data_IF_743435416131
#
_entry.id   IF_743435416131
#
_cell.length_a   1.000
_cell.length_b   1.000
_cell.length_c   1.000
_cell.angle_alpha   90.00
_cell.angle_beta   90.00
_cell.angle_gamma   90.00
#
_symmetry.space_group_name_H-M   'P 1'
#
loop_
_entity.id
_entity.type
_entity.pdbx_description
1 polymer ?
#
# COMPACT_ATOMS: atom_id res chain seq x y z
N UNK A 1 -1.00 7.57 -20.44
CA UNK A 1 -2.47 7.38 -19.69
C UNK A 1 -2.06 6.76 -19.04
N UNK A 2 -2.44 6.49 -17.84
CA UNK A 2 -2.40 6.40 -16.55
C UNK A 2 -3.92 5.87 -16.20
N UNK A 3 -4.69 4.22 -15.89
CA UNK A 3 -6.10 4.60 -14.87
C UNK A 3 -6.01 3.73 -13.91
N UNK A 4 -5.88 4.40 -12.86
CA UNK A 4 -6.31 3.80 -11.37
C UNK A 4 -7.29 3.49 -10.85
N UNK A 5 -7.94 1.92 -10.40
CA UNK A 5 -8.98 1.75 -9.54
C UNK A 5 -8.58 1.31 -8.11
N UNK A 6 -9.24 1.60 -7.50
CA UNK A 6 -8.73 1.44 -6.03
C UNK A 6 -9.69 0.62 -5.73
N UNK A 7 -8.84 -0.83 -5.11
CA UNK A 7 -9.83 -2.26 -4.97
C UNK A 7 -10.49 -1.78 -3.51
N UNK A 8 -9.52 -1.52 -2.66
CA UNK A 8 -10.34 -1.42 -1.41
C UNK A 8 -8.46 -0.90 -0.39
N UNK A 9 -9.05 -0.17 0.59
CA UNK A 9 -7.83 -0.38 1.54
C UNK A 9 -6.54 0.70 0.76
N UNK A 10 -5.28 -0.37 1.07
CA UNK A 10 -4.30 0.04 0.14
C UNK A 10 -4.09 -0.70 -1.01
N UNK A 11 -5.03 -1.33 -1.43
CA UNK A 11 -5.03 -1.78 -2.82
C UNK A 11 -5.33 -1.57 -3.85
N UNK A 12 -4.11 -0.87 -4.66
CA UNK A 12 -4.84 -0.57 -6.12
C UNK A 12 -4.64 -1.11 -7.47
N UNK A 13 -5.20 -0.95 -8.49
CA UNK A 13 -4.88 -1.49 -9.79
C UNK A 13 -4.44 -0.15 -10.57
N UNK A 14 -2.97 -0.26 -11.05
CA UNK A 14 -2.63 0.79 -11.76
C UNK A 14 -2.33 -0.11 -13.26
N UNK A 15 -2.72 0.94 -14.01
CA UNK A 15 -2.80 0.65 -15.66
C UNK A 15 -2.34 2.01 -16.48
N UNK A 16 -0.85 1.13 -17.00
CA UNK A 16 -0.22 2.26 -18.34
C UNK A 16 -0.87 1.63 -19.07
N UNK A 17 -0.21 2.39 -20.43
CA UNK A 17 -0.18 1.41 -21.76
C UNK A 17 -0.41 0.26 -22.10
N UNK A 18 0.75 -0.52 -21.11
CA UNK A 18 1.53 -1.71 -21.40
C UNK A 18 1.68 -2.56 -20.06
N UNK A 19 1.97 -1.83 -18.73
CA UNK A 19 1.99 -1.88 -17.94
C UNK A 19 1.16 -2.36 -16.53
N UNK A 20 0.54 -3.54 -16.04
CA UNK A 20 -0.65 -3.62 -15.24
C UNK A 20 0.12 -3.69 -13.80
N UNK A 21 0.05 -2.96 -12.75
CA UNK A 21 0.52 -3.02 -11.19
C UNK A 21 -0.24 -3.66 -10.40
N UNK A 22 -0.64 -4.18 -9.29
CA UNK A 22 -1.22 -4.31 -8.39
C UNK A 22 -0.24 -4.33 -7.05
N UNK A 23 -1.37 -3.59 -6.19
CA UNK A 23 -0.51 -2.87 -5.10
C UNK A 23 -0.86 -3.73 -3.70
N UNK A 24 -0.16 -4.26 -2.65
CA UNK A 24 -0.94 -4.69 -1.28
C UNK A 24 -1.94 -5.16 -1.30
N UNK A 25 -2.43 -6.40 -1.76
CA UNK A 25 -3.29 -7.02 -2.34
C UNK A 25 -4.43 -8.17 -0.92
N UNK A 26 -5.31 -7.55 -0.64
CA UNK A 26 -6.35 -7.88 0.48
C UNK A 26 -7.55 -8.28 -0.04
N UNK A 27 -7.85 -9.70 -0.56
CA UNK A 27 -9.25 -9.72 -0.99
C UNK A 27 -10.29 -10.39 -0.37
N UNK A 28 -9.84 -10.78 1.15
CA UNK A 28 -10.72 -11.33 2.23
C UNK A 28 -10.88 -9.93 2.84
N UNK A 29 -12.41 -9.92 3.46
CA UNK A 29 -13.14 -8.80 4.28
C UNK A 29 -12.57 -8.97 5.39
N UNK A 30 -12.01 -10.41 6.58
CA UNK A 30 -12.00 -10.30 7.78
C UNK A 30 -10.09 -10.26 7.75
N UNK A 31 -9.79 -9.61 9.03
CA UNK A 31 -7.95 -9.48 8.97
C UNK A 31 -8.57 -9.42 10.67
N UNK A 32 -6.78 -9.46 11.11
CA UNK A 32 -6.66 -10.07 12.57
C UNK A 32 -8.06 -10.68 13.47
N UNK A 33 -7.64 -12.10 12.62
CA UNK A 33 -8.61 -13.18 13.84
C UNK A 33 -10.11 -12.66 13.78
N UNK A 34 -10.44 -12.38 12.56
CA UNK A 34 -11.56 -11.57 12.65
C UNK A 34 -12.16 -10.36 13.54
N UNK A 35 -11.37 -9.40 14.38
CA UNK A 35 -11.55 -8.43 14.65
C UNK A 35 -11.53 -6.94 13.94
N UNK A 36 -11.35 -7.24 12.92
CA UNK A 36 -11.06 -5.87 12.06
C UNK A 36 -12.02 -6.72 10.20
N UNK A 37 -13.00 -5.84 10.12
CA UNK A 37 -13.55 -6.19 8.25
C UNK A 37 -13.50 -5.23 7.53
N UNK A 38 -13.12 -5.04 6.57
CA UNK A 38 -12.75 -4.19 5.05
C UNK A 38 -14.39 -3.32 5.12
N UNK A 39 -14.03 -2.23 4.97
CA UNK A 39 -15.00 -1.25 4.97
C UNK A 39 -15.05 0.10 3.73
N UNK A 40 -15.48 0.00 3.07
CA UNK A 40 -16.94 -1.46 2.70
C UNK A 40 -16.20 -2.31 1.77
N UNK A 41 -16.87 -3.27 2.62
CA UNK A 41 -16.45 -4.82 1.89
C UNK A 41 -16.36 -4.98 0.16
N UNK A 42 -14.91 -5.84 0.04
CA UNK A 42 -14.89 -5.57 -1.41
C UNK A 42 -15.35 -6.41 -2.20
N UNK A 43 -16.06 -6.19 -3.03
CA UNK A 43 -16.56 -6.50 -4.59
C UNK A 43 -15.87 -6.78 -5.56
N UNK A 44 -14.70 -7.71 -5.30
CA UNK A 44 -14.34 -8.10 -6.47
C UNK A 44 -14.78 -9.19 -7.15
N UNK A 45 -14.96 -8.80 -8.66
CA UNK A 45 -14.92 -10.16 -9.63
C UNK A 45 -13.58 -9.77 -10.13
N UNK A 46 -13.42 -11.38 -9.66
CA UNK A 46 -11.39 -11.71 -10.37
C UNK A 46 -11.40 -11.98 -11.94
N UNK A 47 -12.35 -12.38 -11.97
CA UNK A 47 -12.28 -12.61 -13.57
C UNK A 47 -12.04 -11.15 -14.25
N UNK A 48 -12.20 -10.06 -13.79
CA UNK A 48 -11.96 -9.06 -14.51
C UNK A 48 -10.77 -8.28 -14.36
N UNK A 49 -9.97 -8.98 -12.88
CA UNK A 49 -8.68 -8.19 -12.93
C UNK A 49 -7.63 -8.82 -14.54
N UNK A 50 -6.96 -7.82 -14.98
CA UNK A 50 -5.87 -8.51 -15.96
C UNK A 50 -4.93 -8.82 -15.54
N UNK A 51 -4.18 -9.32 -16.11
CA UNK A 51 -2.86 -10.00 -16.11
C UNK A 51 -1.48 -9.03 -15.33
N UNK A 52 -1.30 -9.32 -14.54
CA UNK A 52 -0.31 -8.58 -13.63
C UNK A 52 0.62 -8.55 -13.94
N UNK A 53 1.17 -7.27 -14.47
CA UNK A 53 2.58 -7.35 -14.76
C UNK A 53 3.68 -7.12 -13.28
N UNK A 54 3.36 -6.51 -12.66
CA UNK A 54 4.30 -5.94 -11.34
C UNK A 54 3.02 -6.40 -10.24
N UNK A 55 3.23 -6.71 -8.91
CA UNK A 55 3.12 -7.09 -7.71
C UNK A 55 3.79 -6.24 -7.12
N UNK A 56 3.34 -5.38 -6.31
CA UNK A 56 3.71 -4.56 -5.17
C UNK A 56 3.49 -4.76 -3.76
N UNK A 57 4.21 -5.31 -3.04
CA UNK A 57 4.22 -5.47 -1.55
C UNK A 57 4.85 -4.47 -0.61
N UNK A 58 3.98 -3.48 0.16
CA UNK A 58 4.77 -2.53 0.74
C UNK A 58 5.42 -3.00 2.29
N UNK A 59 5.01 -3.95 2.56
CA UNK A 59 5.10 -4.18 4.23
C UNK A 59 4.53 -5.55 4.60
N UNK A 60 4.96 -6.14 5.64
CA UNK A 60 4.54 -7.30 6.37
C UNK A 60 2.96 -6.85 7.17
N UNK A 61 2.64 -6.29 7.31
CA UNK A 61 1.64 -5.94 8.06
C UNK A 61 -0.11 -7.13 7.12
N UNK A 62 -1.22 -7.43 8.01
CA UNK A 62 -1.90 -8.10 7.50
C UNK A 62 -3.13 -7.86 6.63
N UNK A 63 -3.12 -6.90 6.71
CA UNK A 63 -3.88 -5.26 5.95
C UNK A 63 -3.26 -4.56 4.48
N UNK A 64 -1.72 -5.52 4.35
CA UNK A 64 -1.31 -5.29 3.10
C UNK A 64 -0.58 -6.30 2.58
N UNK A 65 -0.38 -7.90 3.50
CA UNK A 65 0.39 -9.11 3.28
C UNK A 65 -0.23 -10.07 3.43
N UNK A 66 -1.46 -10.19 2.88
CA UNK A 66 -2.36 -11.30 2.97
C UNK A 66 -1.99 -12.26 2.36
N UNK A 67 -1.38 -13.43 3.49
CA UNK A 67 -1.47 -14.78 2.47
C UNK A 67 -2.74 -15.65 1.98
N UNK A 68 -3.55 -15.03 2.86
CA UNK A 68 -4.91 -15.93 2.00
C UNK A 68 -5.06 -15.44 0.03
N UNK A 69 -4.91 -14.40 -0.05
CA UNK A 69 -4.78 -13.63 -1.10
C UNK A 69 -3.57 -14.20 -2.10
N UNK A 70 -2.22 -13.90 -1.12
CA UNK A 70 -1.32 -14.03 -2.85
C UNK A 70 -0.66 -15.84 -2.67
N UNK A 71 -1.82 -16.54 -1.54
CA UNK A 71 -1.65 -18.07 -2.48
C UNK A 71 -3.01 -18.20 -3.31
N UNK A 72 -3.67 -17.17 -3.45
CA UNK A 72 -4.56 -17.35 -4.75
C UNK A 72 -3.85 -16.61 -5.88
N UNK A 73 -3.28 -15.52 -5.86
CA UNK A 73 -2.35 -15.07 -6.97
C UNK A 73 -1.57 -16.00 -7.29
N UNK A 74 -0.86 -16.55 -6.61
CA UNK A 74 0.20 -17.83 -6.98
C UNK A 74 -0.72 -19.05 -7.72
N UNK A 75 -1.38 -19.16 -7.65
CA UNK A 75 -2.25 -20.39 -8.19
C UNK A 75 -3.00 -19.81 -9.33
N UNK A 76 -3.41 -18.74 -9.66
CA UNK A 76 -4.41 -18.36 -11.05
C UNK A 76 -3.10 -17.78 -11.32
N UNK A 77 -2.53 -18.02 -12.68
CA UNK A 77 -1.47 -17.80 -13.65
C UNK A 77 -2.23 -16.96 -14.24
N UNK A 78 -3.51 -16.95 -14.67
CA UNK A 78 -3.68 -15.31 -15.34
C UNK A 78 -3.92 -14.21 -14.99
N UNK A 79 -4.35 -13.97 -13.66
CA UNK A 79 -3.68 -13.08 -13.07
C UNK A 79 -2.40 -12.37 -12.76
N UNK A 80 -1.55 -13.39 -11.74
CA UNK A 80 0.13 -13.34 -12.01
C UNK A 80 0.57 -14.47 -13.10
N UNK A 81 1.15 -13.65 -13.97
CA UNK A 81 1.86 -14.39 -14.54
C UNK A 81 2.86 -14.99 -14.22
N UNK A 82 4.08 -16.18 -15.27
CA UNK A 82 4.85 -16.51 -14.10
C UNK A 82 6.48 -15.64 -14.56
N UNK A 83 6.06 -14.61 -15.36
CA UNK A 83 7.06 -13.40 -15.50
C UNK A 83 6.99 -12.49 -14.52
N UNK A 84 5.26 -12.28 -14.10
CA UNK A 84 5.23 -11.13 -13.22
C UNK A 84 6.77 -11.00 -12.64
N UNK A 85 6.82 -9.56 -11.79
CA UNK A 85 8.22 -9.18 -11.19
C UNK A 85 7.40 -9.00 -9.53
N UNK A 86 7.56 -9.04 -8.60
CA UNK A 86 7.21 -8.80 -7.18
C UNK A 86 8.00 -8.07 -6.72
N UNK A 87 8.01 -6.84 -6.51
CA UNK A 87 8.82 -5.79 -5.39
C UNK A 87 8.05 -6.31 -4.09
N UNK A 88 9.15 -6.25 -3.14
CA UNK A 88 9.36 -6.40 -2.18
C UNK A 88 10.51 -5.79 -1.01
N UNK A 89 10.36 -5.17 -0.09
CA UNK A 89 11.00 -4.50 1.25
C UNK A 89 11.78 -5.76 1.24
N UNK A 90 13.18 -5.45 2.21
CA UNK A 90 14.05 -6.44 2.77
C UNK A 90 13.47 -6.56 4.22
N UNK A 91 12.55 -7.71 3.95
CA UNK A 91 12.39 -8.36 5.24
C UNK A 91 11.89 -9.82 5.09
N UNK A 92 12.95 -10.51 6.00
CA UNK A 92 12.82 -11.52 6.05
C UNK A 92 11.80 -12.69 6.01
N UNK A 93 11.07 -12.36 6.76
CA UNK A 93 9.52 -13.18 7.15
C UNK A 93 8.94 -13.17 5.86
N UNK A 94 8.35 -11.92 5.40
CA UNK A 94 7.97 -11.46 4.34
C UNK A 94 8.42 -12.34 2.87
N UNK A 95 9.68 -12.30 2.75
CA UNK A 95 10.57 -12.88 1.63
C UNK A 95 10.47 -14.77 1.91
N UNK A 96 10.24 -14.92 3.30
CA UNK A 96 10.36 -16.43 3.62
C UNK A 96 9.14 -17.03 3.07
N UNK A 97 7.89 -16.28 3.11
CA UNK A 97 6.45 -16.72 3.04
C UNK A 97 6.82 -16.82 1.25
N UNK A 98 6.94 -15.58 1.21
CA UNK A 98 6.98 -15.64 -0.67
C UNK A 98 7.65 -16.76 -1.31
N UNK A 99 9.03 -17.25 -0.71
CA UNK A 99 9.58 -18.33 -1.17
C UNK A 99 8.68 -19.56 -0.75
N UNK A 100 7.84 -19.47 0.36
CA UNK A 100 6.88 -20.98 0.92
C UNK A 100 6.20 -20.78 -0.63
N UNK A 101 5.24 -19.62 -0.29
CA UNK A 101 4.19 -19.94 -1.55
C UNK A 101 4.51 -19.80 -3.14
N UNK A 102 6.16 -20.40 -3.47
CA UNK A 102 6.37 -20.23 -4.41
C UNK A 102 6.73 -19.18 -5.74
N UNK A 103 6.51 -17.87 -5.22
CA UNK A 103 6.85 -17.00 -6.10
C UNK A 103 8.37 -17.16 -6.45
N UNK A 104 8.40 -16.71 -8.06
CA UNK A 104 9.45 -16.79 -8.66
C UNK A 104 10.82 -15.95 -8.84
N UNK A 105 10.09 -14.04 -8.98
CA UNK A 105 10.37 -13.37 -9.45
C UNK A 105 10.45 -12.42 -8.58
N UNK A 106 10.86 -12.59 -7.26
CA UNK A 106 11.21 -11.75 -6.42
C UNK A 106 12.48 -10.39 -6.33
N UNK A 107 11.75 -9.05 -6.78
CA UNK A 107 13.20 -8.35 -6.56
C UNK A 107 13.07 -7.51 -4.97
N UNK A 108 13.96 -7.41 -4.54
CA UNK A 108 14.18 -6.44 -3.17
C UNK A 108 14.21 -4.89 -3.82
N UNK A 109 13.62 -3.94 -3.54
CA UNK A 109 13.44 -2.93 -3.46
C UNK A 109 14.23 -1.91 -2.72
N UNK A 110 14.94 -0.74 -3.13
CA UNK A 110 15.21 0.08 -1.78
C UNK A 110 14.84 1.59 -2.34
N UNK A 111 14.63 2.36 -0.80
CA UNK A 111 14.28 3.67 -1.21
C UNK A 111 14.60 4.92 -2.27
N UNK A 112 14.40 5.07 -3.21
CA UNK A 112 14.25 6.19 -4.15
C UNK A 112 15.46 5.40 -5.30
N UNK A 113 15.59 4.41 -5.31
CA UNK A 113 16.10 3.44 -6.88
C UNK A 113 14.84 2.70 -7.73
N UNK A 114 14.90 3.26 -8.56
CA UNK A 114 13.88 3.11 -9.97
C UNK A 114 14.12 2.12 -10.23
N UNK A 115 12.86 0.82 -10.72
CA UNK A 115 13.10 -0.08 -11.21
C UNK A 115 12.02 0.01 -12.36
N UNK A 116 12.84 0.16 -13.80
CA UNK A 116 12.35 0.53 -15.06
C UNK A 116 11.33 -0.63 -15.52
N UNK A 117 10.14 -1.09 -15.73
CA UNK A 117 8.87 -2.00 -16.48
C UNK A 117 8.26 -1.37 -17.26
N UNK A 118 8.83 -1.95 -18.74
CA UNK A 118 7.96 -1.47 -20.13
C UNK A 118 7.98 0.18 -19.77
N UNK A 119 6.59 0.74 -20.49
CA UNK A 119 6.46 1.90 -20.26
C UNK A 119 6.34 2.83 -19.01
N UNK A 120 6.51 1.74 -17.88
CA UNK A 120 6.50 2.99 -16.61
C UNK A 120 7.91 2.77 -15.87
N UNK A 121 7.87 3.87 -15.19
CA UNK A 121 9.20 3.84 -13.48
C UNK A 121 8.16 3.66 -12.71
N UNK A 122 8.48 2.89 -11.68
CA UNK A 122 8.35 2.61 -10.21
C UNK A 122 9.39 3.17 -9.19
N UNK A 123 9.24 3.49 -8.36
CA UNK A 123 9.92 4.65 -7.29
C UNK A 123 9.43 4.32 -6.09
N UNK A 124 10.26 3.14 -5.46
CA UNK A 124 9.71 2.66 -3.54
C UNK A 124 10.01 4.15 -3.21
N UNK A 125 9.41 4.46 -2.04
CA UNK A 125 9.80 5.96 -1.58
C UNK A 125 9.98 5.40 0.06
N UNK A 126 11.03 5.90 0.79
CA UNK A 126 10.97 5.87 2.12
C UNK A 126 9.80 6.39 2.77
N UNK A 127 10.16 5.22 4.05
CA UNK A 127 8.90 5.73 5.51
C UNK A 127 10.01 5.64 6.48
N UNK A 128 9.41 6.89 7.43
CA UNK A 128 10.21 7.06 8.37
C UNK A 128 10.39 5.81 9.47
N UNK A 129 9.13 4.86 9.36
CA UNK A 129 9.04 3.73 10.36
C UNK A 129 9.30 3.94 11.74
N UNK A 130 8.33 4.67 12.48
CA UNK A 130 8.97 4.96 13.96
C UNK A 130 7.56 3.95 14.88
N UNK A 131 8.21 3.13 14.73
CA UNK A 131 7.62 2.07 15.82
C UNK A 131 7.89 2.06 17.18
N UNK A 132 7.38 2.05 17.62
CA UNK A 132 7.36 2.00 19.27
C UNK A 132 7.93 0.76 20.13
N UNK A 133 8.26 0.00 19.54
CA UNK A 133 8.55 -1.27 19.46
C UNK A 133 9.21 -2.07 18.57
N UNK A 134 10.72 -2.53 19.07
CA UNK A 134 11.61 -2.93 17.97
C UNK A 134 11.34 -4.44 17.23
N UNK A 135 9.91 -4.68 17.19
CA UNK A 135 8.86 -5.72 16.84
C UNK A 135 8.35 -5.56 15.54
N UNK A 136 8.35 -4.13 15.33
CA UNK A 136 7.28 -3.34 14.84
C UNK A 136 8.41 -2.70 13.34
N UNK A 137 9.46 -2.58 14.15
CA UNK A 137 10.47 -1.95 13.08
C UNK A 137 11.01 -2.66 12.13
N UNK A 138 10.23 -2.54 11.06
CA UNK A 138 10.22 -3.69 9.76
C UNK A 138 10.45 -2.50 8.43
N UNK A 139 10.82 -2.82 7.49
CA UNK A 139 10.96 -1.96 6.09
C UNK A 139 9.92 -1.67 5.36
N UNK A 140 9.75 -0.34 5.52
CA UNK A 140 8.08 -0.36 4.75
C UNK A 140 8.44 0.57 3.38
N UNK A 141 7.85 0.76 2.21
CA UNK A 141 7.63 1.60 1.68
C UNK A 141 6.53 2.41 0.58
N UNK A 142 6.75 3.35 0.14
CA UNK A 142 5.38 4.15 -0.85
C UNK A 142 5.66 3.56 -2.02
N UNK A 143 4.95 3.97 -3.03
CA UNK A 143 5.20 3.77 -4.16
C UNK A 143 4.56 4.70 -5.65
N UNK A 144 5.65 5.09 -6.18
CA UNK A 144 5.28 6.28 -7.06
C UNK A 144 5.67 5.58 -8.33
N UNK A 145 4.77 5.69 -9.38
CA UNK A 145 4.21 4.83 -10.65
C UNK A 145 4.33 6.50 -11.41
N UNK A 146 5.38 6.73 -12.56
CA UNK A 146 4.96 7.07 -13.69
C UNK A 146 5.37 6.59 -15.01
N UNK A 147 5.13 7.06 -16.24
CA UNK A 147 4.64 6.70 -17.66
C UNK A 147 5.16 7.78 -18.10
N UNK A 148 5.72 8.83 -16.90
CA UNK A 148 6.81 10.23 -17.71
C UNK A 148 5.48 11.55 -18.13
N UNK A 149 4.18 11.10 -18.04
CA UNK A 149 3.32 12.08 -18.00
C UNK A 149 2.77 12.56 -17.21
N UNK A 150 2.54 11.09 -16.67
CA UNK A 150 1.42 11.19 -15.37
C UNK A 150 2.17 10.62 -14.32
N UNK A 151 2.00 10.96 -12.96
CA UNK A 151 2.92 10.66 -11.61
C UNK A 151 1.45 10.33 -10.95
N UNK A 152 1.72 8.90 -10.12
CA UNK A 152 0.99 8.84 -9.34
C UNK A 152 1.78 8.16 -8.18
N UNK A 153 1.51 8.63 -6.58
CA UNK A 153 1.85 8.15 -5.35
C UNK A 153 0.43 7.48 -4.46
N UNK A 154 1.07 6.08 -3.95
CA UNK A 154 0.40 5.80 -3.50
C UNK A 154 1.09 5.15 -1.92
N UNK A 155 0.96 6.26 -1.25
CA UNK A 155 2.00 6.19 0.07
C UNK A 155 1.77 5.27 0.82
N UNK A 156 0.32 4.39 1.07
CA UNK A 156 0.59 3.16 2.02
C UNK A 156 0.51 3.60 3.15
N UNK A 157 1.00 2.93 4.40
CA UNK A 157 1.00 3.62 5.68
C UNK A 157 2.57 4.38 6.04
N UNK A 158 3.28 3.93 5.09
CA UNK A 158 4.29 4.98 5.04
C UNK A 158 4.42 6.44 5.99
N UNK A 159 5.21 6.66 6.78
CA UNK A 159 5.13 8.03 7.47
C UNK A 159 6.91 8.74 6.62
N UNK A 160 6.12 9.86 6.49
CA UNK A 160 7.20 10.68 5.71
C UNK A 160 7.29 12.37 6.67
N UNK A 161 8.61 12.77 6.08
CA UNK A 161 8.72 14.03 6.93
C UNK A 161 8.99 14.80 5.57
N UNK A 162 9.61 15.90 5.80
CA UNK A 162 9.90 17.40 5.07
C UNK A 162 10.89 16.55 3.76
N UNK A 163 11.31 16.17 4.10
CA UNK A 163 12.95 16.01 3.02
C UNK A 163 12.56 14.98 2.31
N UNK A 164 11.93 13.62 2.84
CA UNK A 164 11.16 12.92 2.50
C UNK A 164 10.43 13.15 0.65
N UNK A 165 9.91 14.37 1.80
CA UNK A 165 8.51 15.45 0.35
C UNK A 165 9.22 15.95 -0.78
N UNK A 166 10.02 16.74 -0.03
CA UNK A 166 11.06 17.35 -0.94
C UNK A 166 11.71 16.38 -2.17
N UNK A 167 12.19 15.02 -1.69
CA UNK A 167 13.13 14.36 -2.66
C UNK A 167 11.93 13.68 -3.71
N UNK A 168 10.71 13.64 -3.24
CA UNK A 168 9.73 13.31 -4.34
C UNK A 168 9.57 14.29 -5.18
N UNK A 169 8.91 15.53 -4.38
CA UNK A 169 9.01 16.70 -5.53
C UNK A 169 10.10 16.74 -6.49
N UNK A 170 11.38 16.39 -6.30
CA UNK A 170 12.70 16.58 -7.10
C UNK A 170 12.89 15.37 -8.24
N UNK A 171 12.12 14.46 -7.71
CA UNK A 171 12.22 12.89 -8.71
C UNK A 171 11.47 13.38 -10.06
N UNK A 172 10.11 13.30 -9.09
CA UNK A 172 8.79 13.30 -9.93
C UNK A 172 8.07 14.75 -10.48
N UNK A 173 8.42 15.93 -9.50
CA UNK A 173 7.59 16.91 -10.20
C UNK A 173 6.55 17.02 -9.55
N UNK A 174 5.80 17.14 -10.27
CA UNK A 174 3.79 17.32 -10.02
C UNK A 174 3.41 15.83 -9.47
N UNK A 175 2.60 15.80 -8.66
CA UNK A 175 1.88 14.09 -8.49
C UNK A 175 0.66 14.22 -9.11
N UNK A 176 -0.26 13.85 -10.13
CA UNK A 176 -1.08 14.07 -10.38
C UNK A 176 -2.37 12.86 -9.42
N UNK A 177 -2.17 11.77 -9.24
CA UNK A 177 -2.69 11.12 -7.77
C UNK A 177 -2.05 10.57 -7.03
N UNK A 178 -2.57 11.27 -5.49
CA UNK A 178 -2.16 10.34 -4.59
C UNK A 178 -3.12 9.58 -3.75
N UNK A 179 -2.61 8.91 -3.46
CA UNK A 179 -3.45 8.13 -2.72
C UNK A 179 -2.55 7.85 -1.38
N UNK A 180 -3.21 8.95 -0.61
CA UNK A 180 -2.37 9.14 1.14
C UNK A 180 -3.01 8.37 2.59
N UNK A 181 -1.73 8.23 2.93
CA UNK A 181 -1.90 7.60 4.12
C UNK A 181 -2.71 8.78 4.85
N UNK A 182 -3.79 7.94 5.82
CA UNK A 182 -4.90 8.42 6.36
C UNK A 182 -5.25 7.37 7.33
N UNK A 183 -4.81 7.09 8.57
CA UNK A 183 -5.22 6.31 9.69
C UNK A 183 -5.51 6.36 10.70
N UNK A 184 -6.58 7.13 10.97
CA UNK A 184 -7.54 7.23 11.95
C UNK A 184 -8.03 6.29 12.92
N UNK A 185 -7.04 5.26 13.34
CA UNK A 185 -7.51 4.33 13.90
C UNK A 185 -7.39 4.80 15.57
N UNK A 186 -8.55 4.62 16.28
CA UNK A 186 -8.28 4.54 17.79
C UNK A 186 -7.82 3.28 18.54
N UNK A 187 -7.55 1.86 18.51
CA UNK A 187 -7.45 0.92 18.60
C UNK A 187 -5.77 1.34 19.52
N UNK A 188 -5.07 1.96 18.78
CA UNK A 188 -3.99 2.31 19.37
C UNK A 188 -3.87 3.59 21.33
N UNK A 189 -5.15 4.34 20.82
CA UNK A 189 -5.26 5.05 21.96
C UNK A 189 -6.33 4.46 23.38
N UNK A 190 -7.26 3.37 22.97
CA UNK A 190 -7.79 2.15 23.14
C UNK A 190 -6.47 1.84 24.19
N UNK A 191 -5.99 0.61 23.79
CA UNK A 191 -4.74 -0.18 24.36
C UNK A 191 -3.68 0.52 25.19
N UNK A 192 -3.42 2.16 25.19
CA UNK A 192 -2.61 2.61 25.75
C UNK A 192 -3.56 3.60 26.70
N UNK A 193 -4.76 3.15 26.94
CA UNK A 193 -6.16 3.96 27.72
C UNK A 193 -5.70 5.86 27.40
N UNK A 194 -5.85 5.85 26.17
CA UNK A 194 -5.66 7.65 25.78
C UNK A 194 -7.01 7.91 25.52
N UNK A 195 -7.44 9.31 25.10
CA UNK A 195 -8.96 9.58 25.07
C UNK A 195 -9.40 9.06 23.65
N UNK A 196 -10.71 8.62 23.36
CA UNK A 196 -10.84 8.11 22.51
C UNK A 196 -11.89 8.90 21.37
N UNK A 197 -10.93 10.34 21.21
CA UNK A 197 -11.37 11.25 20.07
C UNK A 197 -11.24 11.15 18.81
N UNK A 198 -11.63 12.39 18.28
CA UNK A 198 -10.98 12.15 16.33
C UNK A 198 -9.39 12.50 16.72
N UNK A 199 -8.50 11.81 16.12
CA UNK A 199 -7.29 11.75 15.63
C UNK A 199 -6.68 12.97 15.17
N UNK A 200 -6.68 14.12 15.85
CA UNK A 200 -6.29 15.48 15.08
C UNK A 200 -5.02 15.51 14.44
N UNK A 201 -4.12 15.14 15.85
CA UNK A 201 -2.31 14.86 15.05
C UNK A 201 -2.64 14.47 13.72
N UNK A 202 -3.23 13.08 13.49
CA UNK A 202 -2.98 12.48 12.27
C UNK A 202 -3.83 12.87 10.65
N UNK A 203 -5.41 13.54 11.20
CA UNK A 203 -5.69 14.75 10.44
C UNK A 203 -5.21 15.78 10.17
N UNK A 204 -4.16 16.54 10.77
CA UNK A 204 -3.35 17.56 10.45
C UNK A 204 -2.37 17.16 9.91
N UNK A 205 -1.65 15.79 10.01
CA UNK A 205 -0.25 15.21 9.41
C UNK A 205 -0.63 15.05 8.13
N UNK A 206 -1.47 14.19 7.85
CA UNK A 206 -2.34 14.02 6.17
C UNK A 206 -2.58 15.66 5.49
N UNK A 207 -3.51 16.79 6.40
CA UNK A 207 -3.57 17.71 5.38
C UNK A 207 -2.15 18.49 5.15
N UNK A 208 -1.03 18.01 6.10
CA UNK A 208 0.63 18.77 5.99
C UNK A 208 1.20 18.30 4.55
N UNK A 209 0.95 17.12 4.51
CA UNK A 209 1.43 16.09 3.46
C UNK A 209 0.83 16.58 2.54
N UNK A 210 -0.54 16.03 1.90
CA UNK A 210 -1.11 16.61 0.82
C UNK A 210 -1.45 18.76 0.96
N UNK A 211 -0.74 19.61 1.46
CA UNK A 211 -0.62 20.56 1.10
C UNK A 211 1.00 20.59 0.43
N UNK A 212 1.93 20.15 1.25
CA UNK A 212 2.99 20.13 0.86
C UNK A 212 3.66 19.84 -0.80
N UNK A 213 2.67 19.03 -0.79
CA UNK A 213 2.52 18.21 -2.27
C UNK A 213 1.80 18.72 -3.50
N UNK A 214 0.99 19.15 -3.13
CA UNK A 214 -0.16 20.13 -4.06
C UNK A 214 -0.88 18.71 -5.22
N UNK A 215 -1.04 17.91 -5.19
CA UNK A 215 -1.14 17.08 -5.85
C UNK A 215 -2.79 17.29 -6.87
N UNK A 216 -2.77 16.91 -8.05
CA UNK A 216 -4.34 16.75 -8.69
C UNK A 216 -5.90 16.47 -8.30
N UNK A 217 -5.13 15.34 -7.72
CA UNK A 217 -6.57 14.73 -7.17
C UNK A 217 -5.89 13.63 -5.82
N UNK A 218 -6.36 13.98 -4.90
CA UNK A 218 -6.06 12.91 -3.20
C UNK A 218 -7.12 11.98 -2.94
N UNK A 219 -6.90 10.90 -2.54
CA UNK A 219 -7.86 9.80 -1.48
C UNK A 219 -7.32 9.73 -0.48
N UNK A 220 -7.74 9.75 0.72
CA UNK A 220 -7.26 9.01 1.87
C UNK A 220 -7.26 7.75 1.83
N UNK A 221 -6.67 6.59 2.50
CA UNK A 221 -6.22 5.37 2.23
C UNK A 221 -5.76 4.92 3.54
N UNK A 222 -5.22 3.62 3.22
CA UNK A 222 -4.63 2.56 4.37
C UNK A 222 -5.72 2.38 5.79
N UNK A 223 -7.35 3.26 5.98
CA UNK A 223 -7.93 2.23 6.99
C UNK A 223 -8.83 2.03 6.55
N UNK A 224 -9.48 1.18 5.33
CA UNK A 224 -10.86 1.30 5.49
C UNK A 224 -11.07 0.01 5.55
N UNK A 225 -11.19 -0.16 6.96
CA UNK A 225 -11.85 -1.25 8.01
C UNK A 225 -12.47 -0.86 9.35
N UNK A 226 -13.30 -1.66 10.10
CA UNK A 226 -13.82 -1.07 10.95
C UNK A 226 -13.76 -2.29 11.75
N UNK A 227 -13.79 -1.98 13.41
CA UNK A 227 -14.00 -2.89 14.28
C UNK A 227 -14.62 -3.72 14.53
N UNK A 228 -15.03 -4.96 14.73
CA UNK A 228 -16.24 -5.92 15.15
C UNK A 228 -16.57 -5.92 16.73
N UNK A 229 -17.50 -6.71 16.71
CA UNK A 229 -18.05 -7.36 18.14
C UNK A 229 -18.03 -6.08 19.83
N UNK A 230 -17.10 -6.89 20.34
CA UNK A 230 -17.27 -5.68 21.61
C UNK A 230 -16.25 -4.77 21.09
N UNK A 231 -15.48 -4.24 20.24
CA UNK A 231 -14.24 -3.38 19.93
C UNK A 231 -15.49 -2.51 19.20
N UNK A 232 -16.71 -2.50 18.42
CA UNK A 232 -17.09 -2.07 17.17
C UNK A 232 -17.76 -0.43 17.95
N UNK A 233 -17.25 0.36 19.42
CA UNK A 233 -17.62 1.22 20.20
C UNK A 233 -16.00 2.46 19.47
N UNK A 234 -15.18 1.87 18.80
CA UNK A 234 -13.94 2.09 18.43
C UNK A 234 -14.16 3.07 16.79
N UNK A 235 -15.27 2.53 16.38
CA UNK A 235 -15.51 3.05 15.03
C UNK A 235 -15.72 4.45 14.96
#
# INVERSE_FOLDING_TARGET
>A
MIKTTLIGHACLLVQSKETTILTDPVWFDYLWEEINVLCPSIVLEKDKIPPVDVLNLSHRHQDHFDVRTLSYLVQDKRILKPDSIVLAPKDDLLLDVLNELEFKNIKIVSDFEPVHVKDVVITPTASLNQSSTAEDDFPEHGLLVSDGEVTIWNQVDSQVNPDIIQRIGELHGQIDFFHSRFVPLLEGNFAYNKPLTLPIDEYCTFLNVVKALGPKFVVPGSAAFRCRDELNFLN
#
